data_IF_586110152506
#
_entry.id   IF_586110152506
#
_cell.length_a   1.000
_cell.length_b   1.000
_cell.length_c   1.000
_cell.angle_alpha   90.00
_cell.angle_beta   90.00
_cell.angle_gamma   90.00
#
_symmetry.space_group_name_H-M   'P 1'
#
loop_
_entity.id
_entity.type
_entity.pdbx_description
1 polymer ?
#
# COMPACT_ATOMS: atom_id res chain seq x y z
N UNK A 1 1.69 -9.00 46.94
CA UNK A 1 1.03 -8.04 46.03
C UNK A 1 1.35 -7.56 44.38
N UNK A 2 0.73 -8.08 43.55
CA UNK A 2 0.73 -8.57 42.10
C UNK A 2 0.67 -6.71 41.75
N UNK A 3 1.65 -5.92 40.82
CA UNK A 3 1.30 -4.32 40.58
C UNK A 3 0.86 -4.95 39.44
N UNK A 4 0.09 -4.36 38.84
CA UNK A 4 -0.50 -4.50 37.12
C UNK A 4 -0.37 -3.18 36.90
N UNK A 5 0.87 -3.12 35.38
CA UNK A 5 1.10 -1.77 34.93
C UNK A 5 -0.48 -1.14 33.96
N UNK A 6 -0.07 -0.02 34.11
CA UNK A 6 -1.81 1.00 33.94
C UNK A 6 -1.78 1.10 32.45
N UNK A 7 -2.25 0.72 31.71
CA UNK A 7 -2.24 0.68 30.10
C UNK A 7 -2.58 1.93 29.90
N UNK A 8 -2.26 3.16 29.26
CA UNK A 8 -2.67 4.52 28.71
C UNK A 8 -3.59 4.20 28.12
N UNK A 9 -4.58 4.99 27.64
CA UNK A 9 -5.54 5.50 26.84
C UNK A 9 -4.97 5.04 25.35
N UNK A 10 -5.93 4.40 24.54
CA UNK A 10 -5.97 4.34 23.19
C UNK A 10 -5.47 5.75 22.21
N UNK A 11 -4.59 5.82 21.55
CA UNK A 11 -4.55 7.10 20.98
C UNK A 11 -4.45 7.14 19.61
N UNK A 12 -4.96 7.53 18.44
CA UNK A 12 -4.18 7.49 17.25
C UNK A 12 -2.92 8.09 17.17
N UNK A 13 -2.01 6.87 16.69
CA UNK A 13 -0.96 7.55 15.72
C UNK A 13 -0.59 8.60 14.34
N UNK A 14 -0.16 9.47 14.30
CA UNK A 14 -0.26 10.20 12.94
C UNK A 14 -0.09 8.96 11.63
N UNK A 15 -0.93 9.15 11.11
CA UNK A 15 -0.78 8.34 9.95
C UNK A 15 0.90 8.12 9.42
N UNK A 16 1.59 6.73 9.65
CA UNK A 16 3.00 7.20 8.74
C UNK A 16 2.63 7.41 7.41
N UNK A 17 3.59 8.24 7.37
CA UNK A 17 3.90 9.14 6.22
C UNK A 17 4.18 8.69 5.34
N UNK A 18 4.19 7.73 4.76
CA UNK A 18 4.91 6.70 4.22
C UNK A 18 5.79 7.32 3.03
N UNK A 19 7.11 7.34 2.93
CA UNK A 19 7.60 7.50 1.73
C UNK A 19 7.65 7.10 0.57
N UNK A 20 6.59 7.19 -0.04
CA UNK A 20 6.50 6.31 -1.49
C UNK A 20 7.99 6.97 -2.58
N UNK A 21 9.19 6.32 -2.29
CA UNK A 21 10.00 6.33 -3.68
C UNK A 21 9.92 6.08 -4.73
N UNK A 22 9.57 6.66 -6.11
CA UNK A 22 9.17 6.31 -7.09
C UNK A 22 10.49 7.13 -7.88
N UNK A 23 10.55 5.97 -8.70
CA UNK A 23 12.12 5.86 -9.82
C UNK A 23 11.07 6.10 -11.28
N UNK A 24 12.11 6.48 -12.24
CA UNK A 24 11.40 6.45 -13.51
C UNK A 24 12.69 5.65 -14.34
N UNK A 25 12.65 4.43 -14.97
CA UNK A 25 14.03 4.06 -15.56
C UNK A 25 14.09 4.80 -16.75
N UNK A 26 15.00 5.97 -16.97
CA UNK A 26 15.23 6.03 -18.62
C UNK A 26 16.23 5.31 -19.11
N UNK A 27 16.50 5.90 -20.73
CA UNK A 27 17.11 4.77 -21.90
C UNK A 27 17.47 3.61 -21.76
N UNK A 28 16.13 3.17 -21.61
CA UNK A 28 15.81 1.66 -21.77
C UNK A 28 15.75 1.07 -23.36
N UNK A 29 16.46 -0.07 -23.86
CA UNK A 29 16.67 -0.58 -24.42
C UNK A 29 15.07 -0.96 -25.03
N UNK A 30 15.14 -1.75 -26.43
CA UNK A 30 14.00 -2.72 -26.43
C UNK A 30 13.93 -3.72 -25.55
N UNK A 31 15.32 -4.16 -25.92
CA UNK A 31 15.79 -5.48 -24.92
C UNK A 31 15.38 -5.36 -23.39
N UNK A 32 15.57 -4.26 -22.89
CA UNK A 32 15.57 -4.04 -21.43
C UNK A 32 13.73 -4.21 -21.14
N UNK A 33 13.13 -3.40 -21.81
CA UNK A 33 11.56 -3.37 -21.91
C UNK A 33 11.34 -4.55 -21.87
N UNK A 34 11.75 -5.97 -22.89
CA UNK A 34 11.06 -7.03 -22.72
C UNK A 34 11.30 -7.97 -22.15
N UNK A 35 12.49 -7.53 -21.00
CA UNK A 35 12.86 -8.38 -19.91
C UNK A 35 12.21 -7.83 -18.56
N UNK A 36 11.73 -6.57 -18.43
CA UNK A 36 11.11 -6.17 -17.63
C UNK A 36 9.87 -6.15 -17.83
N UNK A 37 9.25 -6.56 -19.19
CA UNK A 37 7.47 -7.17 -19.08
C UNK A 37 7.67 -8.53 -18.79
N UNK A 38 8.81 -9.38 -19.15
CA UNK A 38 8.26 -10.78 -18.91
C UNK A 38 8.45 -10.77 -17.37
N UNK A 39 9.73 -10.19 -16.55
CA UNK A 39 9.64 -10.57 -15.17
C UNK A 39 8.26 -10.10 -14.37
N UNK A 40 8.16 -8.77 -14.72
CA UNK A 40 6.58 -7.70 -14.50
C UNK A 40 5.49 -9.43 -14.15
N UNK A 41 5.40 -9.98 -15.79
CA UNK A 41 3.96 -10.99 -16.06
C UNK A 41 4.47 -12.25 -14.93
N UNK A 42 5.85 -12.60 -14.70
CA UNK A 42 5.92 -14.01 -13.90
C UNK A 42 5.98 -12.98 -12.29
N UNK A 43 5.87 -12.08 -12.24
CA UNK A 43 6.33 -11.66 -10.59
C UNK A 43 4.84 -11.77 -10.38
N UNK A 44 4.20 -11.20 -11.55
CA UNK A 44 2.21 -10.50 -11.23
C UNK A 44 2.00 -11.85 -10.87
N UNK A 45 2.03 -12.75 -11.44
CA UNK A 45 1.30 -14.03 -11.21
C UNK A 45 1.62 -14.98 -10.15
N UNK A 46 3.04 -14.64 -9.47
CA UNK A 46 3.03 -15.34 -8.31
C UNK A 46 2.34 -14.15 -7.05
N UNK A 47 2.38 -13.03 -7.35
CA UNK A 47 1.79 -12.22 -6.18
C UNK A 47 0.55 -12.43 -6.12
N UNK A 48 -0.38 -12.71 -7.59
CA UNK A 48 -1.99 -12.92 -7.85
C UNK A 48 -1.81 -14.16 -7.41
N UNK A 49 -1.09 -15.34 -7.43
CA UNK A 49 -1.13 -16.97 -6.58
C UNK A 49 -1.31 -16.64 -5.16
N UNK A 50 -0.59 -15.80 -4.80
CA UNK A 50 -0.20 -15.69 -2.95
C UNK A 50 -1.14 -14.78 -2.57
N UNK A 51 -1.82 -13.92 -2.90
CA UNK A 51 -2.87 -13.31 -2.38
C UNK A 51 -4.30 -13.84 -2.95
N UNK A 52 -3.99 -14.68 -3.35
CA UNK A 52 -5.56 -16.02 -3.50
C UNK A 52 -5.48 -16.61 -2.44
N UNK A 53 -4.28 -17.35 -2.29
CA UNK A 53 -3.78 -18.37 -1.05
C UNK A 53 -3.77 -17.69 0.10
N UNK A 54 -3.30 -16.32 0.46
CA UNK A 54 -4.16 -15.54 1.56
C UNK A 54 -4.97 -15.05 1.55
N UNK A 55 -6.47 -14.94 1.04
CA UNK A 55 -7.91 -14.88 1.12
C UNK A 55 -8.00 -15.61 1.57
N UNK A 56 -7.71 -17.49 0.80
CA UNK A 56 -8.07 -18.61 1.66
C UNK A 56 -7.88 -18.87 2.94
N UNK A 57 -6.73 -18.05 3.73
CA UNK A 57 -6.65 -18.87 4.96
C UNK A 57 -7.34 -17.53 6.18
N UNK A 58 -8.38 -16.56 5.37
CA UNK A 58 -9.29 -15.94 6.11
C UNK A 58 -8.41 -14.96 7.26
N UNK A 59 -9.34 -15.19 8.41
CA UNK A 59 -8.98 -14.85 9.72
C UNK A 59 -7.88 -15.06 10.08
N UNK A 60 -7.45 -16.83 9.96
CA UNK A 60 -6.35 -17.65 10.45
C UNK A 60 -4.90 -16.69 10.39
N UNK A 61 -4.19 -17.02 11.78
CA UNK A 61 -3.01 -16.20 11.44
C UNK A 61 -2.41 -17.53 12.02
N UNK A 62 -1.28 -18.11 10.75
CA UNK A 62 -0.50 -18.80 11.20
C UNK A 62 1.00 -18.77 10.83
N UNK A 63 2.14 -18.67 11.29
CA UNK A 63 3.52 -18.61 11.24
C UNK A 63 3.80 -19.42 10.29
N UNK A 64 3.28 -20.57 10.58
CA UNK A 64 3.97 -21.82 9.66
C UNK A 64 3.11 -21.41 8.58
N UNK A 65 1.86 -21.31 8.25
CA UNK A 65 0.98 -21.16 6.60
C UNK A 65 1.74 -19.63 6.13
N UNK A 66 2.25 -18.60 7.00
CA UNK A 66 3.44 -18.02 6.26
C UNK A 66 5.00 -18.14 5.53
N UNK A 67 5.47 -19.24 6.23
CA UNK A 67 6.61 -19.88 6.29
C UNK A 67 6.27 -21.02 5.01
N UNK A 68 5.52 -21.32 4.78
CA UNK A 68 5.00 -22.28 3.80
C UNK A 68 4.94 -21.71 2.53
N UNK A 69 4.08 -21.23 2.75
CA UNK A 69 3.63 -19.73 1.33
C UNK A 69 5.06 -19.28 0.63
N UNK A 70 5.93 -18.32 1.69
CA UNK A 70 7.14 -17.71 1.03
C UNK A 70 7.92 -19.35 0.75
N UNK A 71 7.94 -20.30 1.32
CA UNK A 71 9.00 -21.62 0.69
C UNK A 71 8.39 -22.08 -1.11
N UNK A 72 7.12 -21.94 -1.01
CA UNK A 72 6.27 -22.21 -1.86
C UNK A 72 6.88 -20.90 -3.55
N UNK A 73 6.94 -19.77 -2.93
CA UNK A 73 7.23 -18.80 -3.83
C UNK A 73 8.83 -18.70 -3.75
N UNK A 74 10.02 -19.48 -3.21
CA UNK A 74 11.14 -19.67 -3.03
C UNK A 74 11.47 -20.90 -4.02
N UNK A 75 10.86 -21.33 -4.39
CA UNK A 75 10.74 -22.73 -5.71
C UNK A 75 10.66 -21.76 -7.00
N UNK A 76 9.46 -20.85 -7.48
CA UNK A 76 9.47 -20.34 -8.58
C UNK A 76 10.20 -18.49 -8.78
N UNK A 77 10.79 -18.44 -7.52
CA UNK A 77 11.73 -17.12 -7.55
C UNK A 77 12.84 -16.58 -6.33
N UNK A 78 13.38 -15.55 -5.93
CA UNK A 78 14.52 -15.53 -5.28
C UNK A 78 13.96 -15.57 -3.57
N UNK A 79 14.67 -15.72 -2.63
CA UNK A 79 13.87 -15.51 -1.29
C UNK A 79 13.56 -14.42 -1.20
N UNK A 80 14.60 -13.40 -1.78
CA UNK A 80 14.14 -11.52 -1.46
C UNK A 80 12.92 -11.60 -2.18
N UNK A 81 12.63 -11.78 -3.41
CA UNK A 81 11.19 -11.64 -3.87
C UNK A 81 10.09 -12.59 -3.35
N UNK A 82 10.49 -13.56 -3.16
CA UNK A 82 9.22 -14.65 -2.52
C UNK A 82 8.98 -13.60 -0.60
N UNK A 83 9.98 -13.19 -0.02
CA UNK A 83 9.60 -12.26 1.16
C UNK A 83 9.02 -10.92 0.53
N UNK A 84 9.18 -10.33 -0.40
CA UNK A 84 8.79 -9.11 -0.72
C UNK A 84 7.10 -9.48 -1.41
N UNK A 85 6.98 -10.22 -1.74
CA UNK A 85 5.25 -10.88 -2.29
C UNK A 85 4.82 -11.14 -1.18
N UNK A 86 5.25 -12.09 -0.56
CA UNK A 86 4.45 -12.77 0.80
C UNK A 86 4.16 -11.23 2.12
N UNK A 87 5.07 -10.12 1.61
CA UNK A 87 4.61 -8.94 2.87
C UNK A 87 3.74 -8.35 2.18
N UNK A 88 3.89 -7.95 0.98
CA UNK A 88 3.06 -7.26 0.00
C UNK A 88 1.34 -7.63 0.13
N UNK A 89 1.10 -8.99 -0.14
CA UNK A 89 0.01 -9.32 -0.05
C UNK A 89 -0.65 -9.52 1.26
N UNK A 90 -0.09 -9.60 2.29
CA UNK A 90 -0.69 -9.70 3.49
C UNK A 90 -0.76 -8.36 3.94
N UNK A 91 0.09 -7.50 3.70
CA UNK A 91 -0.47 -5.63 3.99
C UNK A 91 -2.00 -5.94 3.07
N UNK A 92 -1.92 -6.18 1.68
CA UNK A 92 -3.41 -5.63 0.90
C UNK A 92 -4.49 -6.38 1.68
N UNK A 93 -4.30 -7.36 2.10
CA UNK A 93 -5.36 -8.28 3.00
C UNK A 93 -4.96 -7.77 3.72
N UNK A 94 -4.56 -7.22 5.30
CA UNK A 94 -5.01 -6.44 6.06
C UNK A 94 -5.89 -5.30 5.81
N UNK A 95 -5.43 -4.41 4.68
CA UNK A 95 -5.95 -3.07 4.26
C UNK A 95 -7.42 -3.22 3.93
N UNK A 96 -7.61 -4.22 3.08
CA UNK A 96 -8.74 -4.34 2.69
C UNK A 96 -9.70 -5.20 3.60
N UNK A 97 -8.96 -5.71 4.80
CA UNK A 97 -9.52 -6.36 5.70
C UNK A 97 -10.36 -5.17 6.87
N UNK A 98 -9.63 -3.90 6.79
CA UNK A 98 -10.01 -2.97 7.42
C UNK A 98 -10.75 -1.67 7.05
N UNK A 99 -10.97 -2.06 5.37
CA UNK A 99 -11.91 -1.11 4.93
C UNK A 99 -13.28 -1.56 4.67
N UNK A 100 -13.10 -3.03 4.67
CA UNK A 100 -14.76 -3.70 4.49
C UNK A 100 -14.97 -3.67 6.59
N UNK A 101 -14.52 -3.46 7.08
CA UNK A 101 -14.61 -3.26 8.88
C UNK A 101 -14.78 -2.06 8.90
N UNK A 102 -14.48 -0.39 8.65
CA UNK A 102 -14.91 0.19 9.09
C UNK A 102 -16.36 0.37 8.26
N UNK A 103 -17.28 1.47 9.15
CA UNK A 103 -18.51 1.84 8.96
C UNK A 103 -18.13 2.77 7.44
N UNK A 104 -19.38 2.91 6.99
CA UNK A 104 -18.97 4.05 5.65
C UNK A 104 -19.82 5.16 6.00
N UNK A 105 -19.32 5.95 7.68
CA UNK A 105 -19.15 7.05 8.42
C UNK A 105 -18.09 8.05 7.51
N UNK A 106 -18.58 8.82 6.87
CA UNK A 106 -17.59 10.30 6.88
C UNK A 106 -15.83 10.08 7.39
N UNK A 107 -15.28 10.18 6.96
CA UNK A 107 -13.54 10.59 7.55
C UNK A 107 -13.10 11.69 7.46
N UNK A 108 -13.06 12.09 8.62
CA UNK A 108 -12.59 13.99 8.88
C UNK A 108 -11.41 14.12 8.24
N UNK A 109 -10.27 13.21 7.99
CA UNK A 109 -8.94 13.38 7.14
C UNK A 109 -9.60 13.46 5.75
N UNK A 110 -9.93 13.91 5.13
CA UNK A 110 -10.50 14.25 3.65
C UNK A 110 -10.58 15.95 3.53
N UNK A 111 -11.32 15.91 4.18
CA UNK A 111 -11.35 17.80 5.13
C UNK A 111 -10.09 18.42 5.16
N UNK A 112 -9.64 17.90 5.91
CA UNK A 112 -8.39 18.41 6.14
C UNK A 112 -6.62 18.39 4.89
N UNK A 113 -7.21 17.24 4.10
CA UNK A 113 -6.53 17.08 3.01
C UNK A 113 -6.64 17.85 1.13
N UNK A 114 -7.90 17.70 1.30
CA UNK A 114 -8.53 17.67 -0.08
C UNK A 114 -9.49 19.26 0.29
N UNK A 115 -9.46 20.35 1.21
CA UNK A 115 -10.81 21.01 1.12
C UNK A 115 -11.62 21.84 -0.03
N UNK A 116 -10.89 21.31 -1.42
CA UNK A 116 -11.69 21.44 -2.75
C UNK A 116 -12.25 20.40 -3.05
N UNK A 117 -12.07 19.30 -2.31
CA UNK A 117 -13.16 18.21 -3.04
C UNK A 117 -14.49 18.32 -2.52
N UNK A 118 -15.16 18.83 -1.35
CA UNK A 118 -16.17 19.20 -0.90
C UNK A 118 -16.93 20.29 -1.44
N UNK A 119 -16.52 21.27 -2.36
CA UNK A 119 -17.51 22.27 -2.73
C UNK A 119 -17.98 21.65 -4.24
N UNK A 120 -17.50 20.62 -4.91
CA UNK A 120 -18.46 20.15 -6.06
C UNK A 120 -19.05 18.64 -6.42
N UNK A 121 -20.25 19.06 -6.71
CA UNK A 121 -21.25 17.66 -7.36
C UNK A 121 -20.59 17.04 -8.27
N UNK A 122 -21.41 15.41 -7.99
CA UNK A 122 -20.57 14.61 -8.48
C UNK A 122 -20.99 13.85 -9.57
N UNK A 123 -19.77 14.88 -10.61
CA UNK A 123 -19.73 14.42 -12.13
C UNK A 123 -18.42 15.17 -12.33
N UNK A 124 -18.05 13.65 -12.71
CA UNK A 124 -16.81 13.45 -13.34
C UNK A 124 -15.33 13.77 -12.95
N UNK A 125 -14.86 13.27 -12.40
CA UNK A 125 -13.24 13.48 -11.83
C UNK A 125 -12.29 13.42 -13.35
N UNK A 126 -11.70 15.23 -13.35
CA UNK A 126 -11.12 15.06 -14.30
C UNK A 126 -9.52 14.02 -13.91
N UNK A 127 -8.74 13.77 -14.79
CA UNK A 127 -7.46 12.90 -15.01
C UNK A 127 -6.18 13.86 -14.22
N UNK A 128 -5.71 13.24 -13.98
CA UNK A 128 -4.71 13.44 -12.97
C UNK A 128 -3.76 14.48 -13.33
N UNK A 129 -3.51 14.76 -14.09
CA UNK A 129 -2.40 16.41 -15.19
C UNK A 129 -3.11 17.37 -14.73
N UNK A 130 -4.03 17.44 -14.06
CA UNK A 130 -4.67 19.43 -13.74
C UNK A 130 -4.18 19.66 -12.23
N UNK A 131 -3.12 19.41 -11.68
CA UNK A 131 -2.23 19.90 -10.35
C UNK A 131 -1.47 21.23 -10.87
N UNK A 132 -1.46 22.31 -10.57
CA UNK A 132 -0.61 23.21 -10.79
C UNK A 132 0.57 23.04 -9.75
N UNK A 133 1.97 23.38 -10.18
CA UNK A 133 3.10 22.92 -9.07
C UNK A 133 3.19 24.03 -8.55
N UNK A 134 2.78 24.09 -7.33
CA UNK A 134 3.19 25.16 -6.21
C UNK A 134 4.50 25.95 -6.01
N UNK A 135 4.56 27.00 -6.51
CA UNK A 135 6.60 27.35 -6.80
C UNK A 135 6.09 27.80 -5.10
N UNK A 136 7.50 28.45 -4.75
CA UNK A 136 8.21 29.07 -3.20
C UNK A 136 7.27 30.32 -3.22
N UNK A 137 7.01 30.14 -2.03
CA UNK A 137 6.57 31.46 -1.27
C UNK A 137 8.03 32.55 -0.80
N UNK A 138 7.95 33.59 -1.67
CA UNK A 138 8.98 34.66 -1.24
C UNK A 138 8.81 34.88 -0.49
N UNK A 139 9.00 35.23 1.36
CA UNK A 139 8.85 36.20 2.27
C UNK A 139 9.13 37.38 2.02
N UNK A 140 8.00 38.43 1.73
CA UNK A 140 8.33 40.31 2.15
C UNK A 140 7.48 40.37 3.07
N UNK A 141 7.83 41.10 4.37
CA UNK A 141 7.09 41.89 5.38
C UNK A 141 7.75 43.18 5.57
N UNK A 142 7.09 44.75 4.79
CA UNK A 142 7.81 45.57 4.91
C UNK A 142 9.22 46.06 5.48
#
# INVERSE_FOLDING_TARGET
MTILREIAAPFVADPAAGVCIRTRLKGLTAADEAVLRRVGTHLGRLAGADLAARVRTGLGHDEDGWAERKRDLTVESTARWAGSITKATHDRWGLARGAQAAPAAYCPWQERRYPWALTRSPGRLPGWAARPRSGSAATATP
#
